data_IF_112453330328
#
_entry.id   IF_112453330328
#
_cell.length_a   1.000
_cell.length_b   1.000
_cell.length_c   1.000
_cell.angle_alpha   90.00
_cell.angle_beta   90.00
_cell.angle_gamma   90.00
#
_symmetry.space_group_name_H-M   'P 1'
#
loop_
_entity.id
_entity.type
_entity.pdbx_description
1 polymer ?
#
# COMPACT_ATOMS: atom_id res chain seq x y z
N UNK A 1 -6.81 -7.19 6.71
CA UNK A 1 -7.98 -6.68 7.62
C UNK A 1 -8.59 -5.78 6.89
N UNK A 2 -10.25 -5.47 7.48
CA UNK A 2 -11.24 -4.44 6.99
C UNK A 2 -11.41 -4.98 5.61
N UNK A 3 -11.79 -4.37 4.76
CA UNK A 3 -12.38 -4.57 3.68
C UNK A 3 -10.72 -4.79 2.52
N UNK A 4 -9.85 -5.55 2.84
CA UNK A 4 -9.24 -6.13 2.29
C UNK A 4 -9.91 -7.42 1.52
N UNK A 5 -11.17 -8.12 1.92
CA UNK A 5 -11.38 -9.40 1.20
C UNK A 5 -12.30 -9.13 0.13
N UNK A 6 -12.74 -7.45 -0.31
CA UNK A 6 -13.62 -6.88 -1.31
C UNK A 6 -13.04 -6.07 -2.17
N UNK A 7 -11.62 -5.47 -1.68
CA UNK A 7 -11.06 -4.45 -2.37
C UNK A 7 -9.60 -4.64 -3.32
N UNK A 8 -10.01 -4.42 -4.57
CA UNK A 8 -9.33 -5.02 -5.86
C UNK A 8 -8.76 -3.83 -6.08
N UNK A 9 -7.75 -3.62 -6.13
CA UNK A 9 -6.78 -2.40 -6.67
C UNK A 9 -6.96 -2.06 -7.53
N UNK A 10 -6.55 -0.94 -8.25
CA UNK A 10 -6.45 -0.66 -9.96
C UNK A 10 -5.30 -1.87 -10.56
N UNK A 11 -5.69 -2.57 -11.51
CA UNK A 11 -5.24 -3.03 -12.45
C UNK A 11 -4.86 -4.35 -12.08
N UNK A 12 -5.57 -4.95 -11.11
CA UNK A 12 -5.26 -6.02 -10.68
C UNK A 12 -6.06 -6.74 -10.85
N UNK A 13 -6.09 -7.83 -10.71
CA UNK A 13 -7.66 -9.49 -10.68
C UNK A 13 -7.67 -9.98 -9.36
N UNK A 14 -6.99 -10.01 -8.71
CA UNK A 14 -7.29 -10.16 -6.67
C UNK A 14 -7.68 -9.11 -5.89
N UNK A 15 -8.06 -9.56 -4.57
CA UNK A 15 -8.14 -8.54 -3.71
C UNK A 15 -7.12 -8.39 -2.92
N UNK A 16 -6.83 -7.37 -2.18
CA UNK A 16 -5.91 -7.09 -1.68
C UNK A 16 -5.56 -8.06 0.48
N UNK A 17 -6.56 -9.17 0.30
CA UNK A 17 -6.76 -10.26 0.72
C UNK A 17 -5.43 -11.08 0.70
N UNK A 18 -5.94 -11.76 -0.83
CA UNK A 18 -4.98 -12.37 -1.44
C UNK A 18 -3.79 -12.30 -1.88
N UNK A 19 -3.23 -10.83 -1.81
CA UNK A 19 -2.02 -10.25 -1.84
C UNK A 19 -0.83 -10.56 -0.99
N UNK A 20 -0.15 -10.77 -0.66
CA UNK A 20 1.37 -10.94 0.08
C UNK A 20 1.38 -9.95 0.41
N UNK A 21 1.88 -9.49 1.88
CA UNK A 21 2.27 -8.21 3.01
C UNK A 21 3.35 -7.49 2.14
N UNK A 22 4.01 -7.95 1.44
CA UNK A 22 5.09 -7.35 0.66
C UNK A 22 4.37 -6.51 -0.99
N UNK A 23 3.52 -7.28 -1.57
CA UNK A 23 3.00 -7.19 -2.41
C UNK A 23 2.19 -5.90 -2.36
N UNK A 24 1.02 -6.09 -1.24
CA UNK A 24 0.61 -5.36 -0.85
C UNK A 24 0.98 -3.81 -0.18
N UNK A 25 1.69 -3.74 0.56
CA UNK A 25 2.88 -2.80 1.33
C UNK A 25 3.56 -2.07 -0.39
N UNK A 26 3.86 -2.51 -1.35
CA UNK A 26 4.37 -1.72 -2.23
C UNK A 26 3.20 -1.20 -3.38
N UNK A 27 2.27 -1.67 -3.01
CA UNK A 27 1.22 -0.68 -3.93
C UNK A 27 -0.14 -0.30 -3.12
N UNK A 28 0.06 -0.12 -1.68
CA UNK A 28 -1.08 0.07 -0.69
C UNK A 28 -0.86 1.62 -0.83
N UNK A 29 -2.21 2.51 -0.51
CA UNK A 29 -2.52 3.58 -0.24
C UNK A 29 -1.53 4.08 0.84
N UNK A 30 -1.48 3.43 2.42
CA UNK A 30 -0.46 3.10 3.75
C UNK A 30 0.97 3.74 3.11
N UNK A 31 1.53 2.11 2.53
CA UNK A 31 2.94 2.11 1.78
C UNK A 31 3.10 3.13 1.19
N UNK A 32 1.99 3.99 0.03
CA UNK A 32 3.05 5.24 -0.94
C UNK A 32 2.46 6.38 0.44
N UNK A 33 2.00 6.84 1.19
CA UNK A 33 1.97 7.64 2.24
C UNK A 33 2.95 7.64 3.44
N UNK A 34 3.44 6.71 3.58
CA UNK A 34 4.64 6.40 4.15
C UNK A 34 6.01 6.71 3.32
N UNK A 35 6.07 6.29 2.23
CA UNK A 35 7.19 6.47 1.66
C UNK A 35 7.17 8.07 0.87
N UNK A 36 6.54 8.59 0.98
CA UNK A 36 5.99 10.00 1.12
C UNK A 36 6.96 11.01 2.31
N UNK A 37 6.10 10.40 3.34
CA UNK A 37 6.45 11.05 4.39
C UNK A 37 8.24 11.08 4.92
N UNK A 38 8.62 9.81 4.34
CA UNK A 38 9.97 9.27 5.13
C UNK A 38 10.57 9.92 3.83
N UNK A 39 10.29 10.78 2.56
CA UNK A 39 11.28 11.35 1.59
C UNK A 39 11.14 12.68 1.82
N UNK A 40 10.27 13.23 2.60
CA UNK A 40 9.46 14.32 3.63
C UNK A 40 10.98 14.71 4.57
N UNK A 41 11.04 13.77 5.65
CA UNK A 41 11.56 13.47 6.57
C UNK A 41 13.18 13.84 6.09
N UNK A 42 13.19 13.04 5.16
CA UNK A 42 15.06 13.19 4.78
C UNK A 42 15.38 14.21 3.96
N UNK A 43 14.35 15.09 3.78
CA UNK A 43 14.48 16.54 2.83
C UNK A 43 14.42 18.28 3.74
N UNK A 44 14.19 17.58 5.32
CA UNK A 44 14.19 18.19 6.16
C UNK A 44 15.25 18.24 6.93
N UNK A 45 15.85 16.96 6.98
CA UNK A 45 17.08 16.75 7.73
C UNK A 45 18.78 17.25 7.12
#
# INVERSE_FOLDING_TARGET
>A
FGYDPIFIPEENTVTFAEMTPETKNAISHRGRAVRAMVSELKARG
#
